data_IF_543700142152
#
_entry.id   IF_543700142152
#
_cell.length_a   1.000
_cell.length_b   1.000
_cell.length_c   1.000
_cell.angle_alpha   90.00
_cell.angle_beta   90.00
_cell.angle_gamma   90.00
#
_symmetry.space_group_name_H-M   'P 1'
#
loop_
_entity.id
_entity.type
_entity.pdbx_description
1 polymer ?
#
# COMPACT_ATOMS: atom_id res chain seq x y z
N UNK A 1 -61.38 55.36 -24.27
CA UNK A 1 -62.71 56.09 -22.94
C UNK A 1 -62.80 55.06 -21.78
N UNK A 2 -62.14 56.06 -20.64
CA UNK A 2 -62.09 54.95 -19.83
C UNK A 2 -63.13 54.66 -18.99
N UNK A 3 -62.67 53.37 -18.21
CA UNK A 3 -63.53 53.11 -16.77
C UNK A 3 -63.57 51.55 -16.34
N UNK A 4 -62.66 50.91 -15.55
CA UNK A 4 -62.72 50.88 -14.46
C UNK A 4 -63.78 50.40 -13.72
N UNK A 5 -64.18 49.20 -13.58
CA UNK A 5 -64.98 49.12 -12.03
C UNK A 5 -64.86 47.71 -11.68
N UNK A 6 -64.17 47.57 -10.18
CA UNK A 6 -63.90 46.35 -9.27
C UNK A 6 -65.68 46.11 -8.76
N UNK A 7 -66.09 44.97 -8.59
CA UNK A 7 -66.61 44.59 -7.44
C UNK A 7 -66.67 42.73 -6.88
N UNK A 8 -66.52 42.79 -5.95
CA UNK A 8 -66.78 41.47 -5.05
C UNK A 8 -67.62 40.60 -5.44
N UNK A 9 -67.32 39.49 -4.23
CA UNK A 9 -68.06 38.46 -4.04
C UNK A 9 -68.15 37.16 -5.00
N UNK A 10 -67.34 36.08 -4.17
CA UNK A 10 -68.10 35.05 -2.88
C UNK A 10 -66.93 34.34 -2.38
N UNK A 11 -65.96 33.87 -1.16
CA UNK A 11 -65.79 32.93 -0.47
C UNK A 11 -66.39 32.24 -0.31
N UNK A 12 -66.61 30.89 -0.94
CA UNK A 12 -67.00 29.88 -0.06
C UNK A 12 -66.01 28.66 0.23
N UNK A 13 -65.62 27.98 0.89
CA UNK A 13 -65.27 27.11 1.65
C UNK A 13 -65.37 25.88 0.93
N UNK A 14 -64.07 25.24 0.49
CA UNK A 14 -63.76 23.54 0.53
C UNK A 14 -62.54 23.24 1.56
N UNK A 15 -63.11 22.55 2.81
CA UNK A 15 -62.81 21.52 3.99
C UNK A 15 -61.73 20.96 3.33
N UNK A 16 -60.63 20.93 3.92
CA UNK A 16 -59.72 19.80 4.20
C UNK A 16 -59.71 18.44 3.53
N UNK A 17 -58.24 18.27 3.37
CA UNK A 17 -57.57 16.65 3.22
C UNK A 17 -56.56 17.03 3.47
N UNK A 18 -56.04 16.82 4.18
CA UNK A 18 -54.51 16.90 4.33
C UNK A 18 -54.26 15.39 4.80
N UNK A 19 -53.47 14.98 3.40
CA UNK A 19 -53.33 13.50 3.55
C UNK A 19 -51.49 14.11 4.25
N UNK A 20 -51.54 13.14 5.14
CA UNK A 20 -50.38 13.30 6.10
C UNK A 20 -49.53 11.85 5.56
N UNK A 21 -48.51 12.88 4.29
CA UNK A 21 -47.34 12.35 3.93
C UNK A 21 -46.82 11.95 5.02
N UNK A 22 -46.28 10.90 5.89
CA UNK A 22 -45.00 10.61 6.75
C UNK A 22 -43.86 10.31 5.49
N UNK A 23 -43.12 11.77 5.77
CA UNK A 23 -41.92 11.47 5.39
C UNK A 23 -41.01 10.79 6.35
N UNK A 24 -41.08 9.32 5.87
CA UNK A 24 -39.81 8.77 6.45
C UNK A 24 -38.56 9.18 5.61
N UNK A 25 -37.69 9.96 6.56
CA UNK A 25 -36.51 10.32 6.25
C UNK A 25 -36.20 9.16 5.98
N UNK A 26 -35.57 8.79 4.84
CA UNK A 26 -34.94 7.80 4.95
C UNK A 26 -33.13 7.94 5.40
N UNK A 27 -32.81 7.58 6.56
CA UNK A 27 -31.93 7.35 7.93
C UNK A 27 -31.08 6.98 6.91
N UNK A 28 -30.08 7.95 5.95
CA UNK A 28 -28.90 7.11 5.52
C UNK A 28 -27.78 7.17 6.64
N UNK A 29 -27.78 5.75 7.14
CA UNK A 29 -27.02 5.05 7.27
C UNK A 29 -25.46 4.99 6.67
N UNK A 30 -25.03 6.14 6.54
CA UNK A 30 -23.72 6.36 5.77
C UNK A 30 -23.08 4.77 5.91
N UNK A 31 -22.68 4.67 5.13
CA UNK A 31 -21.68 3.39 5.16
C UNK A 31 -20.39 4.02 5.73
N UNK A 32 -20.20 3.95 6.68
CA UNK A 32 -19.08 4.51 6.93
C UNK A 32 -17.43 3.76 6.53
N UNK A 33 -17.25 4.51 5.20
CA UNK A 33 -16.02 3.97 4.88
C UNK A 33 -14.94 3.84 5.42
N UNK A 34 -13.74 3.22 6.07
CA UNK A 34 -13.13 2.76 6.60
C UNK A 34 -12.12 4.08 6.85
N UNK A 35 -11.80 4.67 6.21
CA UNK A 35 -11.20 6.00 6.04
C UNK A 35 -12.47 7.20 6.07
N UNK A 36 -12.31 8.48 7.17
CA UNK A 36 -13.05 9.40 7.09
C UNK A 36 -13.09 10.24 5.46
N UNK A 37 -14.32 10.64 5.34
CA UNK A 37 -13.81 11.69 3.84
C UNK A 37 -13.20 12.73 4.17
N UNK A 38 -12.88 12.95 5.65
CA UNK A 38 -11.74 14.21 5.39
C UNK A 38 -10.48 13.80 5.21
N UNK A 39 -9.94 12.49 5.62
CA UNK A 39 -8.67 12.30 5.37
C UNK A 39 -7.84 11.57 4.15
N UNK A 40 -9.68 11.73 3.33
CA UNK A 40 -9.29 11.33 1.13
C UNK A 40 -9.26 12.77 0.35
N UNK A 41 -9.96 14.11 1.64
CA UNK A 41 -10.08 15.12 0.73
C UNK A 41 -8.60 15.55 0.01
N UNK A 42 -8.90 16.59 -0.84
CA UNK A 42 -8.18 16.93 -1.75
C UNK A 42 -7.71 18.25 -1.55
N UNK A 43 -8.75 18.93 -0.85
CA UNK A 43 -8.37 20.43 -0.79
C UNK A 43 -7.19 20.79 0.02
N UNK A 44 -6.25 20.50 0.73
CA UNK A 44 -5.11 20.45 1.06
C UNK A 44 -4.32 20.46 0.01
N UNK A 45 -4.17 19.42 -0.54
CA UNK A 45 -3.41 18.76 -1.50
C UNK A 45 -3.88 19.91 -2.63
N UNK A 46 -4.73 20.34 -3.27
CA UNK A 46 -5.03 21.58 -4.16
C UNK A 46 -5.14 23.00 -4.12
N UNK A 47 -5.28 23.59 -2.56
CA UNK A 47 -4.63 25.04 -2.06
C UNK A 47 -3.25 25.39 -2.49
N UNK A 48 -2.97 24.65 -3.30
CA UNK A 48 -1.30 24.70 -2.84
C UNK A 48 -0.96 25.48 -4.61
N UNK A 49 0.37 26.39 -4.52
CA UNK A 49 0.61 27.32 -5.33
C UNK A 49 1.39 26.14 -6.85
N UNK A 50 0.32 26.01 -7.72
CA UNK A 50 0.51 25.71 -9.24
C UNK A 50 1.03 26.23 -9.97
N UNK A 51 2.34 26.07 -10.53
CA UNK A 51 3.35 26.63 -11.66
C UNK A 51 2.35 26.57 -12.60
N UNK A 52 1.80 27.02 -13.52
CA UNK A 52 1.06 26.42 -14.83
C UNK A 52 1.87 26.24 -16.19
N UNK A 53 2.03 25.51 -15.84
CA UNK A 53 3.79 25.04 -17.22
C UNK A 53 2.61 24.22 -18.54
N UNK A 54 3.01 25.27 -19.28
CA UNK A 54 2.61 23.72 -20.74
C UNK A 54 3.41 22.54 -21.19
N UNK A 55 2.85 21.29 -20.66
CA UNK A 55 3.59 19.96 -20.51
C UNK A 55 4.53 19.41 -21.97
N UNK A 56 3.70 20.48 -23.15
CA UNK A 56 4.60 19.68 -23.94
C UNK A 56 5.77 20.29 -24.46
N UNK A 57 5.63 22.04 -23.56
CA UNK A 57 7.15 22.75 -23.55
C UNK A 57 7.82 21.90 -22.35
N UNK A 58 7.12 21.54 -21.64
CA UNK A 58 8.26 20.79 -20.40
C UNK A 58 9.00 19.71 -20.92
N UNK A 59 8.12 18.99 -22.04
CA UNK A 59 8.23 17.63 -22.29
C UNK A 59 9.91 17.81 -23.49
N UNK A 60 8.81 18.82 -23.92
CA UNK A 60 10.40 19.45 -25.71
C UNK A 60 11.92 19.71 -24.57
N UNK A 61 11.52 20.21 -23.53
CA UNK A 61 12.76 20.74 -22.68
C UNK A 61 13.28 19.71 -21.99
N UNK A 62 12.45 18.47 -21.81
CA UNK A 62 13.31 17.39 -20.88
C UNK A 62 13.98 16.34 -22.14
N UNK A 63 13.61 16.08 -23.22
CA UNK A 63 13.91 15.22 -24.53
C UNK A 63 15.32 16.01 -24.72
N UNK A 64 15.58 17.44 -25.11
CA UNK A 64 16.65 17.93 -25.34
C UNK A 64 17.72 17.90 -24.32
N UNK A 65 17.30 17.84 -23.17
CA UNK A 65 18.63 17.38 -22.21
C UNK A 65 18.80 16.28 -21.90
N UNK A 66 17.77 15.10 -22.76
CA UNK A 66 18.27 13.95 -22.26
C UNK A 66 18.90 13.56 -23.91
N UNK A 67 18.76 13.82 -24.61
CA UNK A 67 19.31 13.70 -26.12
C UNK A 67 20.88 14.43 -25.59
N UNK A 68 21.51 15.71 -24.89
CA UNK A 68 22.43 16.47 -24.47
C UNK A 68 23.41 14.99 -23.24
N UNK A 69 22.74 13.78 -22.79
CA UNK A 69 22.97 13.54 -21.37
C UNK A 69 23.34 14.28 -20.38
N UNK A 70 22.73 15.59 -20.40
CA UNK A 70 22.67 16.72 -19.01
C UNK A 70 21.40 16.07 -18.40
N UNK A 71 21.55 16.64 -16.62
CA UNK A 71 20.67 15.91 -15.74
C UNK A 71 19.96 16.90 -15.92
N UNK A 72 18.54 16.26 -15.60
CA UNK A 72 17.38 17.35 -15.63
C UNK A 72 16.96 17.20 -13.97
N UNK A 73 16.55 18.08 -13.58
CA UNK A 73 15.82 19.16 -12.41
C UNK A 73 15.35 18.52 -12.28
N UNK A 74 14.82 17.59 -10.59
CA UNK A 74 13.97 17.30 -9.67
C UNK A 74 12.68 18.27 -10.06
N UNK A 75 12.52 19.86 -10.06
CA UNK A 75 11.58 20.52 -10.54
C UNK A 75 10.87 20.67 -11.65
N UNK A 76 11.85 20.26 -12.62
CA UNK A 76 11.04 20.19 -14.01
C UNK A 76 10.52 18.95 -14.12
N UNK A 77 10.13 18.25 -13.27
CA UNK A 77 9.98 16.41 -13.33
C UNK A 77 8.23 16.97 -12.19
N UNK A 78 9.03 17.41 -10.86
CA UNK A 78 7.77 17.89 -9.93
C UNK A 78 6.36 18.76 -10.45
N UNK A 79 6.65 20.01 -11.92
CA UNK A 79 5.84 20.52 -12.39
C UNK A 79 5.46 20.07 -13.51
N UNK A 80 5.97 18.75 -14.12
CA UNK A 80 5.04 17.69 -15.29
C UNK A 80 4.17 17.52 -14.49
N UNK A 81 4.41 16.76 -13.10
CA UNK A 81 3.28 15.79 -12.47
C UNK A 81 2.06 17.05 -12.13
N UNK A 82 2.38 18.04 -11.67
CA UNK A 82 1.47 18.89 -11.08
C UNK A 82 0.65 19.77 -12.22
N UNK A 83 1.03 19.51 -13.36
CA UNK A 83 0.46 19.75 -14.54
C UNK A 83 -0.66 19.17 -15.12
N UNK A 84 -0.54 17.49 -14.97
CA UNK A 84 -1.15 16.83 -15.57
C UNK A 84 -2.69 16.70 -15.31
N UNK A 85 -3.45 16.98 -17.09
CA UNK A 85 -5.04 17.50 -17.25
C UNK A 85 -5.74 16.35 -17.36
N UNK A 86 -4.93 15.85 -18.24
CA UNK A 86 -5.47 13.98 -19.00
C UNK A 86 -4.58 12.70 -18.74
N UNK A 87 -5.51 11.68 -18.94
CA UNK A 87 -5.37 11.11 -18.81
C UNK A 87 -4.16 10.38 -19.52
N UNK A 88 -4.35 10.97 -20.66
CA UNK A 88 -2.96 10.25 -21.86
C UNK A 88 -1.81 10.78 -21.55
N UNK A 89 -2.07 12.38 -21.05
CA UNK A 89 -0.52 12.67 -20.14
C UNK A 89 -0.09 12.32 -18.83
N UNK A 90 -0.55 11.61 -18.28
CA UNK A 90 -0.32 10.34 -17.19
C UNK A 90 0.47 9.06 -18.07
N UNK A 91 0.15 8.51 -19.10
CA UNK A 91 1.13 7.74 -20.18
C UNK A 91 2.68 8.36 -20.41
N UNK A 92 2.78 9.61 -20.60
CA UNK A 92 3.82 10.08 -21.09
C UNK A 92 4.45 10.38 -18.80
N UNK A 93 4.09 11.57 -18.20
CA UNK A 93 4.33 11.26 -17.07
C UNK A 93 5.07 10.18 -16.44
N UNK A 94 4.63 9.08 -16.91
CA UNK A 94 5.05 7.60 -16.39
C UNK A 94 6.61 7.34 -17.01
N UNK A 95 6.81 7.93 -18.52
CA UNK A 95 7.43 7.60 -19.43
C UNK A 95 8.61 8.95 -18.67
N UNK A 96 8.55 9.91 -18.30
CA UNK A 96 9.29 10.73 -18.06
C UNK A 96 9.49 10.39 -16.61
N UNK A 97 8.87 10.03 -15.70
CA UNK A 97 9.35 9.36 -14.34
C UNK A 97 10.24 7.79 -14.79
N UNK A 98 10.23 7.19 -15.51
CA UNK A 98 11.05 6.20 -15.74
C UNK A 98 12.31 6.87 -16.08
N UNK A 99 12.53 8.03 -17.46
CA UNK A 99 13.47 8.31 -18.04
C UNK A 99 14.42 9.44 -16.75
N UNK A 100 14.30 9.63 -15.60
CA UNK A 100 14.61 10.38 -14.90
C UNK A 100 14.90 9.85 -13.56
N UNK A 101 14.44 7.97 -13.47
CA UNK A 101 15.10 7.55 -12.95
C UNK A 101 16.74 7.01 -13.04
N UNK A 102 16.64 6.91 -14.71
CA UNK A 102 17.43 6.01 -15.28
C UNK A 102 18.99 7.86 -15.76
N UNK A 103 18.53 8.49 -15.06
CA UNK A 103 19.67 9.55 -15.12
C UNK A 103 20.48 10.01 -13.56
N UNK A 104 21.29 10.71 -14.16
CA UNK A 104 22.01 11.15 -13.02
C UNK A 104 21.65 11.82 -11.70
N UNK A 105 20.39 12.15 -11.97
CA UNK A 105 19.35 12.68 -10.45
C UNK A 105 18.62 12.05 -10.18
N UNK A 106 18.62 10.92 -10.03
CA UNK A 106 17.21 9.78 -10.05
C UNK A 106 17.25 10.21 -8.28
N UNK A 107 18.46 10.01 -7.57
CA UNK A 107 18.19 9.85 -6.31
C UNK A 107 17.25 11.34 -5.73
N UNK A 108 17.22 12.75 -6.23
CA UNK A 108 16.78 13.61 -5.87
C UNK A 108 15.14 13.83 -6.30
N UNK A 109 14.80 12.46 -6.35
CA UNK A 109 13.17 13.09 -6.38
C UNK A 109 12.75 12.87 -5.43
N UNK A 110 11.56 13.90 -5.37
CA UNK A 110 11.00 14.61 -4.16
C UNK A 110 9.70 13.82 -3.96
N UNK A 111 9.57 13.42 -2.52
CA UNK A 111 8.52 12.82 -2.16
C UNK A 111 7.16 13.48 -2.60
N UNK A 112 6.95 15.13 -2.41
CA UNK A 112 5.82 15.93 -2.81
C UNK A 112 5.49 15.30 -4.57
N UNK A 113 6.43 15.05 -4.92
CA UNK A 113 6.13 14.97 -6.70
C UNK A 113 5.94 13.34 -6.55
N UNK A 114 5.91 12.05 -6.01
CA UNK A 114 5.47 11.02 -6.03
C UNK A 114 3.96 11.26 -5.14
N UNK A 115 4.08 11.99 -4.25
CA UNK A 115 2.59 11.97 -3.48
C UNK A 115 1.52 12.64 -4.84
N UNK A 116 2.30 13.74 -5.52
CA UNK A 116 1.54 14.00 -6.38
C UNK A 116 1.06 13.02 -7.77
N UNK A 117 1.98 12.32 -7.83
CA UNK A 117 2.16 11.28 -8.90
C UNK A 117 0.53 10.71 -9.06
N UNK A 118 0.90 9.52 -7.38
CA UNK A 118 -0.26 9.13 -6.72
C UNK A 118 -1.69 9.64 -7.00
N UNK A 119 -1.67 10.93 -6.68
CA UNK A 119 -2.93 12.01 -6.03
C UNK A 119 -3.52 12.21 -7.44
N UNK A 120 -2.57 11.97 -8.81
CA UNK A 120 -3.34 12.69 -10.09
C UNK A 120 -3.71 11.61 -10.43
N UNK A 121 -3.24 10.18 -10.25
CA UNK A 121 -3.29 9.05 -10.89
C UNK A 121 -4.43 8.62 -10.47
N UNK A 122 -4.94 8.85 -8.94
CA UNK A 122 -6.17 8.57 -8.56
C UNK A 122 -7.28 9.59 -8.73
N UNK A 123 -7.15 10.96 -9.12
CA UNK A 123 -8.06 11.92 -9.74
C UNK A 123 -8.52 11.39 -11.06
N UNK A 124 -7.88 10.64 -12.49
CA UNK A 124 -7.89 10.91 -13.40
C UNK A 124 -8.28 8.70 -13.48
N UNK A 125 -8.26 8.17 -12.32
CA UNK A 125 -8.80 6.98 -12.30
C UNK A 125 -7.89 5.91 -13.35
N UNK A 126 -6.44 6.37 -13.12
CA UNK A 126 -5.65 5.60 -13.33
C UNK A 126 -4.57 4.91 -12.20
N UNK A 127 -5.07 4.43 -11.47
CA UNK A 127 -4.96 3.19 -10.09
C UNK A 127 -4.19 1.75 -11.08
N UNK A 128 -4.35 1.36 -11.80
CA UNK A 128 -3.60 0.69 -12.29
C UNK A 128 -2.12 0.80 -12.78
N UNK A 129 -1.75 2.35 -13.30
CA UNK A 129 -0.66 2.89 -13.38
C UNK A 129 0.32 3.08 -12.08
N UNK A 130 -0.77 3.83 -11.24
CA UNK A 130 -0.10 3.54 -9.80
C UNK A 130 0.85 2.83 -9.40
N UNK A 131 -0.18 1.32 -9.43
CA UNK A 131 0.28 -0.11 -8.92
C UNK A 131 1.45 -0.73 -9.35
N UNK A 132 1.31 -0.03 -11.07
CA UNK A 132 2.52 -0.95 -12.39
C UNK A 132 3.63 0.08 -11.27
N UNK A 133 3.83 1.08 -11.46
CA UNK A 133 4.68 1.97 -10.70
C UNK A 133 5.45 1.28 -9.80
N UNK A 134 4.20 1.29 -8.63
CA UNK A 134 4.53 0.63 -7.49
C UNK A 134 5.41 -0.83 -7.38
N UNK A 135 4.59 -1.72 -8.17
CA UNK A 135 5.44 -2.74 -8.40
C UNK A 135 7.13 -3.01 -8.52
N UNK A 136 7.19 -1.38 -9.91
CA UNK A 136 8.30 -1.88 -10.53
C UNK A 136 9.19 -0.45 -9.51
N UNK A 137 9.29 -0.53 -8.43
CA UNK A 137 9.72 0.56 -7.63
C UNK A 137 11.32 0.79 -8.35
N UNK A 138 12.07 -0.09 -8.66
CA UNK A 138 13.20 -0.01 -9.31
C UNK A 138 13.52 0.68 -10.44
N UNK A 139 12.18 0.36 -11.49
CA UNK A 139 12.48 1.61 -12.64
C UNK A 139 12.20 2.66 -12.89
N UNK A 140 11.11 3.40 -11.51
CA UNK A 140 10.45 4.41 -11.66
C UNK A 140 10.79 4.80 -10.62
N UNK A 141 10.93 4.22 -9.47
CA UNK A 141 11.87 5.49 -7.92
C UNK A 141 10.76 5.77 -7.37
N UNK A 142 9.37 5.22 -7.39
CA UNK A 142 8.30 5.46 -6.63
C UNK A 142 8.62 4.90 -5.39
N UNK A 143 8.61 5.57 -4.48
CA UNK A 143 8.21 5.41 -2.58
C UNK A 143 7.60 5.81 -2.11
N UNK A 144 6.33 5.97 -2.07
CA UNK A 144 5.78 6.62 -1.03
C UNK A 144 5.61 6.60 -0.29
N UNK A 145 5.25 7.88 0.34
CA UNK A 145 4.87 7.59 2.15
C UNK A 145 3.44 7.18 2.83
N UNK A 146 3.79 6.83 4.06
CA UNK A 146 2.76 6.03 5.44
C UNK A 146 1.39 6.41 4.66
N UNK A 147 1.14 7.71 4.43
CA UNK A 147 0.10 8.71 4.19
C UNK A 147 -0.72 8.32 2.69
N UNK A 148 0.10 8.51 1.78
CA UNK A 148 -0.17 7.77 0.50
C UNK A 148 -0.25 6.31 0.10
N UNK A 149 0.31 5.60 0.89
CA UNK A 149 -0.16 4.28 1.02
C UNK A 149 -1.59 4.09 1.47
N UNK A 150 -1.57 5.10 2.40
CA UNK A 150 -3.02 4.84 2.93
C UNK A 150 -3.91 5.52 2.00
N UNK A 151 -4.07 6.55 1.34
CA UNK A 151 -4.70 6.78 0.10
C UNK A 151 -5.11 5.99 -0.56
N UNK A 152 -4.34 5.03 -1.34
CA UNK A 152 -4.30 4.08 -2.04
C UNK A 152 -5.35 3.25 -2.04
N UNK A 153 -4.54 2.23 -0.43
CA UNK A 153 -5.34 1.25 0.07
C UNK A 153 -6.99 1.34 0.23
N UNK A 154 -6.89 2.62 0.54
CA UNK A 154 -8.40 3.36 0.79
C UNK A 154 -8.98 3.49 -0.49
N UNK A 155 -8.38 3.40 -1.25
CA UNK A 155 -9.03 3.98 -2.52
C UNK A 155 -9.44 2.27 -3.26
N UNK A 156 -8.47 1.33 -2.87
CA UNK A 156 -8.80 -0.22 -3.40
C UNK A 156 -10.09 -0.77 -2.65
N UNK A 157 -10.21 -0.54 -1.28
CA UNK A 157 -11.13 -0.77 -0.73
C UNK A 157 -12.54 -0.34 -0.88
N UNK A 158 -12.27 0.90 -1.15
CA UNK A 158 -13.80 1.51 -1.35
C UNK A 158 -14.56 0.99 -2.95
N UNK A 159 -13.57 0.20 -3.86
CA UNK A 159 -14.48 -0.58 -5.34
C UNK A 159 -14.10 -2.17 -4.90
N UNK A 160 -14.26 -2.49 -3.71
CA UNK A 160 -14.13 -3.62 -3.39
C UNK A 160 -13.24 -5.24 -4.07
N UNK A 161 -11.94 -4.00 -4.73
CA UNK A 161 -10.88 -4.86 -5.00
C UNK A 161 -9.53 -5.29 -3.96
N UNK A 162 -10.16 -5.73 -3.23
CA UNK A 162 -9.19 -6.51 -2.17
C UNK A 162 -7.49 -7.54 -2.90
N UNK A 163 -7.91 -7.89 -3.88
CA UNK A 163 -6.44 -8.17 -4.63
C UNK A 163 -5.13 -7.26 -5.03
N UNK A 164 -5.65 -5.89 -5.74
CA UNK A 164 -4.87 -4.47 -5.64
C UNK A 164 -4.74 -4.32 -4.57
N UNK A 165 -5.30 -4.23 -3.61
CA UNK A 165 -5.07 -4.10 -2.06
C UNK A 165 -4.52 -4.87 -1.30
N UNK A 166 -4.11 -5.85 -1.42
CA UNK A 166 -3.32 -6.26 -1.11
C UNK A 166 -1.83 -6.29 -2.05
N UNK A 167 -1.88 -6.55 -3.20
CA UNK A 167 -0.54 -5.77 -3.79
C UNK A 167 0.38 -4.74 -3.25
N UNK A 168 -0.65 -3.64 -3.10
CA UNK A 168 0.02 -2.70 -2.39
C UNK A 168 0.61 -2.45 -0.76
N UNK A 169 -0.36 -3.46 -0.16
CA UNK A 169 0.36 -4.07 1.25
C UNK A 169 1.61 -4.51 1.27
N UNK A 170 1.52 -5.72 0.45
CA UNK A 170 3.24 -6.21 -0.37
C UNK A 170 4.11 -5.27 -0.35
N UNK A 171 3.90 -3.89 -1.09
CA UNK A 171 4.69 -3.09 -1.38
C UNK A 171 5.10 -2.06 0.33
N UNK A 172 4.16 -2.40 0.70
CA UNK A 172 4.04 -1.23 2.35
C UNK A 172 5.16 -1.88 3.24
N UNK A 173 5.11 -3.32 2.98
CA UNK A 173 6.16 -4.37 3.98
C UNK A 173 7.41 -4.78 3.11
N UNK A 174 7.51 -4.49 1.74
CA UNK A 174 8.70 -4.22 0.87
C UNK A 174 9.81 -3.21 1.64
N UNK A 175 8.79 -1.99 1.82
CA UNK A 175 9.14 -0.94 2.27
C UNK A 175 9.72 -0.83 4.01
N UNK A 176 9.18 -1.70 4.82
CA UNK A 176 9.09 -1.79 6.16
C UNK A 176 7.99 -0.26 6.38
N UNK A 177 7.36 0.15 5.59
CA UNK A 177 6.72 1.26 6.26
C UNK A 177 5.24 1.51 7.13
N UNK A 178 5.79 0.99 8.30
CA UNK A 178 4.37 0.42 9.21
C UNK A 178 4.61 1.75 10.63
N UNK A 179 5.06 2.92 9.60
CA UNK A 179 5.41 3.68 11.25
C UNK A 179 4.14 4.54 11.71
N UNK A 180 2.59 4.31 10.92
CA UNK A 180 1.25 5.10 11.50
C UNK A 180 1.04 3.69 11.68
N UNK A 181 -0.51 4.08 12.44
CA UNK A 181 -1.14 2.68 13.02
C UNK A 181 -2.34 2.51 12.18
N UNK A 182 -2.68 4.13 11.16
CA UNK A 182 -3.24 3.71 10.42
C UNK A 182 -3.00 2.63 9.19
N UNK A 183 -1.85 3.06 8.74
CA UNK A 183 -1.53 1.84 7.85
C UNK A 183 -1.23 0.41 8.27
N UNK A 184 -1.00 0.26 9.40
CA UNK A 184 -1.08 -1.05 9.96
C UNK A 184 -2.37 -1.71 10.17
N UNK A 185 -3.61 -0.93 10.53
CA UNK A 185 -4.77 -1.04 10.37
C UNK A 185 -5.49 -1.34 9.74
N UNK A 186 -5.45 -0.49 8.06
CA UNK A 186 -5.90 -1.10 7.03
C UNK A 186 -5.03 -1.70 6.30
N UNK A 187 -3.89 -2.14 6.51
CA UNK A 187 -2.76 -3.51 6.34
C UNK A 187 -3.35 -4.61 6.62
N UNK A 188 -4.05 -4.80 7.66
CA UNK A 188 -4.51 -5.50 8.21
C UNK A 188 -6.02 -6.08 7.99
N UNK A 189 -7.18 -4.81 7.75
CA UNK A 189 -8.03 -5.09 7.57
C UNK A 189 -7.99 -5.66 5.55
N UNK A 190 -7.20 -5.06 4.54
CA UNK A 190 -6.71 -5.99 3.56
C UNK A 190 -6.61 -7.14 3.25
N UNK A 191 -5.66 -7.07 4.44
CA UNK A 191 -5.53 -8.83 4.56
C UNK A 191 -6.38 -9.65 4.71
N UNK A 192 -7.01 -9.31 5.70
CA UNK A 192 -8.73 -10.04 6.23
C UNK A 192 -9.11 -10.01 5.77
N UNK A 193 -9.39 -9.25 4.93
CA UNK A 193 -10.53 -8.83 3.89
C UNK A 193 -10.06 -10.22 2.52
N UNK A 194 -9.35 -9.98 2.37
CA UNK A 194 -8.32 -10.82 0.83
C UNK A 194 -8.28 -12.81 1.23
N UNK A 195 -7.99 -12.53 2.64
CA UNK A 195 -8.12 -14.66 3.67
C UNK A 195 -10.03 -14.51 3.51
N UNK A 196 -10.62 -13.48 3.57
CA UNK A 196 -12.35 -14.08 3.91
C UNK A 196 -12.47 -14.77 2.60
N UNK A 197 -12.14 -13.91 1.32
CA UNK A 197 -12.73 -14.41 0.39
C UNK A 197 -12.02 -15.72 -0.30
N UNK A 198 -11.24 -16.92 0.43
CA UNK A 198 -10.60 -18.15 0.50
C UNK A 198 -9.90 -18.38 -0.99
N UNK A 199 -8.82 -17.22 -1.90
CA UNK A 199 -8.29 -17.49 -3.15
C UNK A 199 -7.99 -18.17 -2.72
N UNK A 200 -7.78 -19.38 -4.14
CA UNK A 200 -6.45 -20.29 -4.75
C UNK A 200 -5.09 -19.51 -4.62
N UNK A 201 -3.92 -19.61 -3.51
CA UNK A 201 -3.11 -18.79 -3.35
C UNK A 201 -2.04 -19.62 -4.14
N UNK A 202 -1.42 -18.90 -5.14
CA UNK A 202 -0.15 -19.26 -5.49
C UNK A 202 0.97 -19.04 -4.36
N UNK A 203 2.02 -20.17 -4.61
CA UNK A 203 2.93 -20.16 -3.83
C UNK A 203 3.77 -18.73 -3.19
N UNK A 204 3.59 -17.56 -4.80
CA UNK A 204 4.71 -16.77 -4.22
C UNK A 204 3.41 -15.48 -3.39
N UNK A 205 2.43 -15.68 -3.42
CA UNK A 205 1.14 -14.71 -3.02
C UNK A 205 0.59 -15.60 -1.57
N UNK A 206 1.24 -16.90 -1.02
CA UNK A 206 1.49 -17.46 -0.03
C UNK A 206 2.44 -16.53 0.78
N UNK A 207 3.92 -16.67 -0.11
CA UNK A 207 4.90 -16.21 1.12
C UNK A 207 4.56 -14.30 1.38
N UNK A 208 4.09 -13.51 0.31
CA UNK A 208 3.74 -12.01 0.65
C UNK A 208 2.72 -12.02 1.49
N UNK A 209 1.72 -13.02 1.22
CA UNK A 209 0.50 -12.61 2.41
C UNK A 209 1.83 -12.82 3.50
N UNK A 210 2.08 -14.37 3.84
CA UNK A 210 2.74 -14.77 5.39
C UNK A 210 3.59 -13.73 5.79
N UNK A 211 4.05 -12.70 5.04
CA UNK A 211 5.46 -12.11 5.50
C UNK A 211 4.90 -10.28 5.70
N UNK A 212 3.69 -10.05 5.26
CA UNK A 212 2.86 -8.88 5.32
C UNK A 212 2.57 -9.86 6.79
N UNK A 213 1.60 -10.28 6.74
CA UNK A 213 1.13 -10.79 8.07
C UNK A 213 1.42 -10.56 8.86
N UNK A 214 3.03 -11.02 9.15
CA UNK A 214 3.98 -11.27 10.26
C UNK A 214 4.26 -10.02 10.67
N UNK A 215 5.25 -8.86 9.85
CA UNK A 215 5.66 -7.34 10.02
C UNK A 215 4.03 -6.92 10.51
N UNK A 216 3.32 -7.12 9.98
CA UNK A 216 2.36 -5.91 10.82
C UNK A 216 1.84 -6.47 11.82
N UNK A 217 1.42 -7.49 11.99
CA UNK A 217 1.32 -8.27 13.61
C UNK A 217 2.14 -7.89 14.43
N UNK A 218 3.97 -7.84 14.23
CA UNK A 218 4.66 -7.55 15.39
C UNK A 218 4.60 -6.13 15.39
N UNK A 219 4.04 -5.22 14.97
CA UNK A 219 3.97 -3.89 15.56
C UNK A 219 2.91 -3.49 16.64
N UNK A 220 1.69 -4.76 17.07
CA UNK A 220 0.77 -4.64 17.56
C UNK A 220 0.66 -5.86 18.70
N UNK A 221 0.59 -5.17 19.70
CA UNK A 221 0.57 -6.24 21.46
C UNK A 221 -1.46 -6.68 21.06
N UNK A 222 -1.75 -6.52 20.32
CA UNK A 222 -3.43 -6.87 20.36
C UNK A 222 -3.82 -7.93 19.66
N UNK A 223 -4.72 -8.61 20.23
CA UNK A 223 -5.54 -10.51 19.81
C UNK A 223 -5.51 -10.66 18.81
N UNK A 224 -5.42 -9.11 17.46
CA UNK A 224 -5.41 -9.44 15.96
C UNK A 224 -4.20 -9.13 15.43
N UNK A 225 -2.78 -8.75 16.54
CA UNK A 225 -1.58 -8.83 15.99
C UNK A 225 -1.16 -9.84 16.04
N UNK A 226 -1.07 -10.55 16.91
CA UNK A 226 -0.78 -12.41 17.53
C UNK A 226 -1.51 -13.03 16.63
N UNK A 227 -2.90 -12.69 16.20
CA UNK A 227 -3.62 -13.64 15.47
C UNK A 227 -2.59 -13.40 13.94
N UNK A 228 -2.59 -12.25 13.83
CA UNK A 228 -2.05 -12.20 12.42
C UNK A 228 -0.94 -13.04 12.81
N UNK A 229 0.28 -13.04 13.65
CA UNK A 229 1.58 -13.31 13.24
C UNK A 229 1.53 -14.91 13.32
N UNK A 230 1.01 -15.32 14.01
CA UNK A 230 0.55 -16.39 14.24
C UNK A 230 0.17 -17.27 12.35
N UNK A 231 -0.77 -16.69 11.87
CA UNK A 231 -1.49 -16.63 10.59
C UNK A 231 0.04 -16.67 9.32
N UNK A 232 0.62 -15.66 9.54
CA UNK A 232 1.94 -15.26 9.16
C UNK A 232 3.16 -16.14 9.15
N UNK A 233 3.01 -16.90 10.30
CA UNK A 233 4.48 -17.64 11.00
C UNK A 233 4.00 -19.04 10.39
N UNK A 234 2.71 -19.06 10.10
CA UNK A 234 1.87 -20.70 9.29
C UNK A 234 2.58 -20.47 8.12
N UNK A 235 1.94 -19.59 7.44
CA UNK A 235 2.37 -19.60 6.03
C UNK A 235 3.58 -19.67 5.24
N UNK A 236 4.06 -18.73 5.95
CA UNK A 236 6.06 -18.89 6.19
C UNK A 236 6.69 -20.39 6.22
N UNK A 237 5.94 -20.70 7.57
CA UNK A 237 6.54 -22.51 7.47
C UNK A 237 6.15 -23.17 6.43
N UNK A 238 4.57 -23.26 6.06
CA UNK A 238 4.46 -24.04 4.95
C UNK A 238 5.19 -24.10 3.67
N UNK A 239 5.99 -22.47 3.63
CA UNK A 239 6.72 -22.26 2.60
C UNK A 239 8.28 -22.77 2.45
N UNK A 240 8.49 -22.75 4.11
CA UNK A 240 9.83 -23.26 4.40
C UNK A 240 9.73 -24.72 4.57
N UNK A 241 8.80 -25.57 4.66
CA UNK A 241 8.63 -27.07 4.60
C UNK A 241 8.37 -27.18 2.90
N UNK A 242 7.81 -26.56 2.12
CA UNK A 242 7.46 -27.03 0.57
C UNK A 242 8.91 -26.70 0.00
N UNK A 243 9.23 -25.98 0.32
CA UNK A 243 10.83 -25.69 -0.65
C UNK A 243 11.80 -25.60 0.32
N UNK A 244 12.75 -24.36 0.69
CA UNK A 244 13.80 -24.50 1.26
C UNK A 244 13.63 -22.59 2.15
N UNK A 245 14.08 -22.90 2.92
CA UNK A 245 14.53 -21.28 3.89
C UNK A 245 15.11 -20.13 2.77
N UNK A 246 15.59 -20.66 1.76
CA UNK A 246 16.15 -19.51 0.79
C UNK A 246 15.11 -19.00 -0.09
N UNK A 247 13.87 -19.52 -0.22
CA UNK A 247 12.82 -19.00 -1.11
C UNK A 247 11.95 -18.26 0.30
N UNK A 248 12.39 -18.46 1.31
CA UNK A 248 11.24 -17.52 2.39
C UNK A 248 12.01 -16.09 2.47
N UNK A 249 13.36 -15.59 2.48
CA UNK A 249 14.27 -14.72 2.87
C UNK A 249 14.08 -14.16 1.46
N UNK A 250 14.71 -14.66 0.12
CA UNK A 250 15.23 -13.98 -0.87
C UNK A 250 14.02 -12.97 -1.28
N UNK A 251 14.23 -11.51 -1.58
CA UNK A 251 13.92 -10.60 -1.49
C UNK A 251 12.87 -9.73 -0.64
N UNK A 252 12.50 -10.31 0.40
CA UNK A 252 11.83 -10.43 1.27
C UNK A 252 12.37 -9.40 2.42
N UNK A 253 12.18 -8.73 3.16
CA UNK A 253 12.94 -8.24 4.57
C UNK A 253 12.36 -9.17 5.76
N UNK A 254 12.89 -10.30 5.33
CA UNK A 254 12.60 -11.73 6.57
C UNK A 254 14.02 -12.15 7.25
N UNK A 255 14.01 -12.34 8.45
CA UNK A 255 14.84 -13.56 8.80
C UNK A 255 15.50 -14.62 8.31
N UNK A 256 17.00 -14.90 7.97
CA UNK A 256 16.99 -16.20 7.65
C UNK A 256 17.28 -17.53 8.50
N UNK A 257 16.99 -16.97 9.58
CA UNK A 257 16.30 -18.10 10.59
C UNK A 257 15.14 -18.89 10.53
N UNK A 258 15.24 -19.99 10.74
CA UNK A 258 14.38 -21.26 10.82
C UNK A 258 13.56 -21.42 11.44
N UNK A 259 12.67 -22.38 11.22
CA UNK A 259 11.52 -22.43 12.51
C UNK A 259 10.35 -21.75 12.30
N UNK A 260 9.99 -21.16 11.14
CA UNK A 260 8.65 -20.34 11.11
C UNK A 260 7.65 -21.33 11.72
N UNK A 261 7.76 -22.08 11.85
CA UNK A 261 6.82 -23.11 12.66
C UNK A 261 7.06 -23.19 14.24
N UNK A 262 7.76 -23.26 14.51
CA UNK A 262 8.45 -23.24 16.20
C UNK A 262 7.79 -21.33 16.74
N UNK A 263 8.11 -20.71 16.03
CA UNK A 263 7.67 -19.20 16.00
C UNK A 263 5.77 -19.01 16.13
N UNK A 264 5.27 -19.74 15.31
CA UNK A 264 4.14 -19.77 15.23
C UNK A 264 3.30 -20.64 16.14
N UNK A 265 4.44 -21.76 17.04
CA UNK A 265 4.04 -22.21 18.55
C UNK A 265 4.44 -21.55 19.58
N UNK A 266 5.55 -20.55 19.81
CA UNK A 266 6.11 -19.61 20.43
C UNK A 266 4.60 -18.65 20.32
N UNK A 267 3.53 -18.42 19.53
CA UNK A 267 3.11 -17.23 19.93
C UNK A 267 1.77 -17.68 20.82
N UNK A 268 1.74 -19.05 20.40
CA UNK A 268 0.38 -19.61 20.98
C UNK A 268 1.01 -19.98 22.70
N UNK A 269 2.21 -20.07 23.13
CA UNK A 269 2.64 -20.30 24.65
C UNK A 269 2.65 -18.96 24.82
N UNK A 270 3.11 -18.05 24.38
CA UNK A 270 3.15 -16.52 24.61
C UNK A 270 0.98 -16.26 24.68
N UNK A 271 0.53 -16.27 24.06
CA UNK A 271 -1.18 -16.74 24.44
C UNK A 271 -1.46 -17.04 25.80
N UNK A 272 -0.96 -18.23 25.65
CA UNK A 272 -1.18 -19.36 26.68
C UNK A 272 -1.13 -18.71 28.04
N UNK A 273 0.62 -18.14 28.31
CA UNK A 273 1.04 -17.61 29.11
C UNK A 273 0.55 -16.00 29.33
N UNK A 274 0.08 -15.44 28.18
CA UNK A 274 -0.41 -13.79 29.29
C UNK A 274 -1.47 -13.84 29.87
N UNK A 275 -1.59 -13.27 31.18
CA UNK A 275 -2.54 -13.33 31.88
C UNK A 275 -3.39 -12.17 31.79
N UNK A 276 -3.80 -11.12 30.58
CA UNK A 276 -4.87 -10.46 29.76
C UNK A 276 -6.07 -11.10 29.17
N UNK A 277 -6.85 -9.85 28.80
CA UNK A 277 -7.85 -10.31 27.31
C UNK A 277 -7.27 -10.49 25.92
N UNK A 278 -5.96 -11.21 25.94
CA UNK A 278 -5.67 -11.28 24.84
C UNK A 278 -6.26 -12.89 24.85
N UNK A 279 -6.53 -12.53 23.36
CA UNK A 279 -7.31 -14.07 22.82
C UNK A 279 -6.22 -14.52 21.03
N UNK A 280 -7.01 -15.53 20.50
CA UNK A 280 -6.42 -15.61 19.18
C UNK A 280 -8.06 -15.92 18.42
N UNK A 281 -7.89 -15.54 17.49
CA UNK A 281 -9.37 -16.06 16.41
C UNK A 281 -9.43 -17.56 16.24
N UNK A 282 -10.46 -18.22 16.50
CA UNK A 282 -11.08 -19.56 16.48
C UNK A 282 -10.40 -19.79 14.81
N UNK A 283 -11.04 -18.78 13.71
CA UNK A 283 -10.63 -18.70 12.43
C UNK A 283 -8.91 -19.23 12.19
N UNK A 284 -8.26 -18.52 12.71
CA UNK A 284 -6.96 -18.94 12.50
C UNK A 284 -6.27 -19.81 12.91
N UNK A 285 -6.65 -20.36 14.26
CA UNK A 285 -6.42 -21.38 14.57
C UNK A 285 -7.09 -22.51 13.26
N UNK A 286 -7.98 -22.75 13.26
CA UNK A 286 -8.59 -23.45 11.85
C UNK A 286 -8.24 -23.31 10.63
N UNK A 287 -7.30 -22.48 10.36
CA UNK A 287 -6.26 -21.91 9.12
C UNK A 287 -5.18 -22.70 9.32
N UNK A 288 -4.36 -22.96 10.55
CA UNK A 288 -3.29 -22.94 10.77
C UNK A 288 -3.25 -24.79 10.93
N UNK A 289 -4.34 -25.67 11.54
CA UNK A 289 -4.48 -26.51 11.46
C UNK A 289 -5.07 -27.29 9.94
N UNK A 290 -5.38 -26.66 9.16
CA UNK A 290 -5.88 -26.54 7.83
C UNK A 290 -4.69 -26.94 7.00
N UNK A 291 -3.37 -25.79 6.91
CA UNK A 291 -2.05 -26.20 6.20
C UNK A 291 -1.25 -26.83 7.01
N UNK A 292 -1.62 -27.52 8.66
CA UNK A 292 -0.86 -28.57 8.79
C UNK A 292 -1.22 -29.92 8.56
N UNK A 293 -2.39 -30.32 7.98
CA UNK A 293 -2.60 -31.53 7.60
C UNK A 293 -2.62 -31.33 5.80
N UNK A 294 -2.84 -30.27 5.47
CA UNK A 294 -1.94 -30.29 4.40
C UNK A 294 -0.75 -30.77 3.42
N UNK A 295 0.38 -30.37 4.62
CA UNK A 295 1.91 -30.67 4.85
C UNK A 295 1.72 -32.05 4.95
N UNK A 296 1.08 -32.53 6.41
CA UNK A 296 1.25 -33.86 6.70
C UNK A 296 0.64 -35.10 5.25
N UNK A 297 -0.26 -34.52 4.81
CA UNK A 297 -0.80 -35.59 3.46
C UNK A 297 0.18 -35.25 2.31
N UNK A 298 1.18 -34.13 1.96
CA UNK A 298 1.92 -34.03 0.98
C UNK A 298 3.13 -34.44 1.09
N UNK A 299 3.37 -34.65 2.14
CA UNK A 299 4.66 -35.44 2.95
C UNK A 299 4.58 -36.90 2.42
N UNK A 300 3.36 -37.37 2.29
CA UNK A 300 3.30 -38.86 2.73
C UNK A 300 2.78 -39.06 0.78
N UNK A 301 2.68 -38.24 0.04
CA UNK A 301 2.51 -38.32 -1.62
C UNK A 301 4.44 -38.43 -2.14
N UNK A 302 5.12 -37.59 -1.04
CA UNK A 302 6.50 -37.53 -1.86
C UNK A 302 7.18 -38.68 -1.44
N UNK A 303 7.04 -39.64 -0.67
CA UNK A 303 7.63 -41.28 -1.21
C UNK A 303 7.67 -42.17 -2.02
N UNK A 304 6.93 -42.11 -3.12
CA UNK A 304 6.52 -43.00 -4.02
C UNK A 304 7.39 -42.43 -5.42
N UNK A 305 7.54 -40.94 -5.70
CA UNK A 305 7.92 -41.26 -7.25
C UNK A 305 9.15 -40.03 -7.28
N UNK A 306 9.97 -40.80 -7.18
CA UNK A 306 11.61 -40.08 -7.80
C UNK A 306 11.91 -41.06 -8.34
N UNK A 307 11.75 -41.90 -9.43
CA UNK A 307 12.30 -42.97 -10.70
C UNK A 307 11.53 -42.74 -11.92
N UNK A 308 11.94 -41.56 -12.60
CA UNK A 308 12.37 -41.26 -13.80
C UNK A 308 12.83 -40.63 -14.48
N UNK A 309 14.07 -40.69 -15.03
CA UNK A 309 14.80 -39.75 -15.35
C UNK A 309 14.40 -39.22 -16.86
N UNK A 310 14.84 -37.63 -17.15
CA UNK A 310 14.90 -37.30 -18.94
C UNK A 310 15.99 -36.82 -18.98
N UNK A 311 16.65 -36.87 -20.00
CA UNK A 311 18.12 -36.02 -20.34
C UNK A 311 17.38 -35.16 -21.45
N UNK A 312 17.49 -34.04 -21.30
CA UNK A 312 17.74 -32.90 -22.52
C UNK A 312 18.51 -31.63 -21.74
N UNK A 313 19.50 -31.54 -22.45
CA UNK A 313 20.76 -30.17 -22.09
C UNK A 313 20.40 -28.62 -22.05
N UNK A 314 21.59 -28.13 -21.85
CA UNK A 314 21.31 -26.87 -21.52
C UNK A 314 22.33 -26.77 -20.38
N UNK A 315 23.87 -26.04 -20.60
CA UNK A 315 24.78 -25.40 -20.07
C UNK A 315 24.53 -24.53 -19.00
N UNK A 316 24.16 -23.77 -18.09
CA UNK A 316 24.36 -23.14 -17.24
C UNK A 316 24.48 -23.45 -16.15
N UNK A 317 25.03 -23.04 -15.42
CA UNK A 317 25.96 -23.49 -13.96
C UNK A 317 24.82 -23.81 -12.89
N UNK A 318 24.86 -25.03 -12.97
CA UNK A 318 23.95 -26.14 -12.20
C UNK A 318 25.00 -26.05 -10.56
N UNK A 319 24.94 -24.65 -9.82
CA UNK A 319 25.40 -25.08 -8.47
C UNK A 319 23.61 -25.60 -8.07
N UNK A 320 23.74 -26.81 -7.73
CA UNK A 320 23.31 -27.87 -7.47
C UNK A 320 23.49 -27.36 -6.00
N UNK A 321 22.56 -26.29 -5.04
CA UNK A 321 22.39 -26.08 -3.67
C UNK A 321 22.12 -27.35 -3.22
N UNK A 322 23.02 -27.94 -2.49
CA UNK A 322 23.06 -29.30 -1.55
C UNK A 322 21.88 -29.04 -0.49
N UNK A 323 20.52 -29.73 -0.62
CA UNK A 323 19.74 -29.70 0.23
C UNK A 323 20.39 -29.65 1.53
N UNK A 324 20.16 -28.59 2.39
CA UNK A 324 20.75 -28.47 3.85
C UNK A 324 20.01 -29.54 4.56
N UNK A 325 21.11 -30.74 5.23
CA UNK A 325 20.75 -31.26 6.54
C UNK A 325 19.90 -30.75 7.58
N UNK A 326 19.94 -29.68 7.66
CA UNK A 326 18.78 -29.28 8.54
C UNK A 326 17.52 -28.70 8.32
N UNK A 327 17.33 -28.92 7.20
CA UNK A 327 16.18 -28.24 6.33
C UNK A 327 14.96 -29.72 6.41
N UNK A 328 15.80 -30.81 6.17
CA UNK A 328 15.11 -32.13 6.22
C UNK A 328 14.98 -32.50 7.68
N UNK A 329 15.82 -31.85 8.52
CA UNK A 329 15.80 -32.20 10.23
C UNK A 329 14.00 -31.24 11.12
N UNK A 330 14.09 -29.98 9.94
CA UNK A 330 12.91 -29.25 10.09
C UNK A 330 11.37 -29.92 9.76
N UNK A 331 11.88 -30.74 8.38
CA UNK A 331 10.79 -31.43 8.44
C UNK A 331 10.52 -32.68 8.98
N UNK A 332 11.56 -33.45 8.97
CA UNK A 332 11.40 -34.57 10.21
C UNK A 332 10.41 -33.89 11.68
N UNK A 333 10.25 -32.38 12.14
CA UNK A 333 9.91 -32.36 13.33
C UNK A 333 8.51 -32.26 12.80
N UNK A 334 7.97 -31.83 11.69
CA UNK A 334 6.71 -31.64 11.58
C UNK A 334 5.55 -32.53 12.12
N UNK A 335 5.59 -34.12 12.39
CA UNK A 335 5.12 -34.40 13.85
C UNK A 335 5.01 -33.99 14.83
N UNK A 336 6.30 -33.90 15.60
CA UNK A 336 6.79 -32.79 16.61
C UNK A 336 5.42 -31.52 16.87
N UNK A 337 5.60 -30.93 15.42
CA UNK A 337 4.92 -29.45 15.52
C UNK A 337 3.23 -29.62 15.63
N UNK A 338 2.38 -30.88 15.16
CA UNK A 338 1.47 -30.89 14.83
C UNK A 338 1.16 -31.12 16.31
N UNK A 339 1.56 -32.14 17.11
CA UNK A 339 1.53 -32.45 18.13
C UNK A 339 1.44 -31.39 19.19
N UNK A 340 2.39 -30.31 19.21
CA UNK A 340 2.54 -29.22 19.83
C UNK A 340 1.44 -28.45 19.78
N UNK A 341 1.22 -28.04 18.26
CA UNK A 341 -0.31 -27.44 17.76
C UNK A 341 -1.35 -28.25 18.58
N UNK A 342 -1.70 -29.24 18.84
CA UNK A 342 -2.87 -30.11 19.31
C UNK A 342 -2.96 -29.77 20.14
N UNK A 343 -1.93 -30.14 21.22
CA UNK A 343 -2.13 -29.67 23.15
C UNK A 343 -2.00 -28.28 22.98
N UNK A 344 -1.74 -27.13 22.54
CA UNK A 344 -1.48 -25.68 22.92
C UNK A 344 -2.98 -25.35 22.60
N UNK A 345 -3.31 -25.62 21.22
CA UNK A 345 -4.91 -25.70 21.06
C UNK A 345 -6.19 -26.18 21.98
N UNK A 346 -5.93 -27.25 22.90
CA UNK A 346 -6.66 -27.71 23.63
C UNK A 346 -6.66 -27.13 24.57
N UNK A 347 -5.27 -26.47 25.08
CA UNK A 347 -5.08 -25.90 26.54
C UNK A 347 -5.59 -24.41 26.10
N UNK A 348 -5.74 -23.27 25.24
CA UNK A 348 -5.83 -22.30 24.42
C UNK A 348 -8.04 -22.54 24.79
N UNK A 349 -8.39 -23.11 24.52
CA UNK A 349 -9.79 -23.83 24.80
C UNK A 349 -10.28 -24.10 26.16
N UNK A 350 -9.37 -24.52 26.92
CA UNK A 350 -9.95 -24.99 28.14
C UNK A 350 -9.87 -23.24 29.09
N UNK A 351 -8.64 -22.53 28.56
CA UNK A 351 -8.33 -21.45 29.21
C UNK A 351 -9.46 -20.14 28.83
N UNK A 352 -10.42 -20.44 27.66
CA UNK A 352 -11.04 -19.80 27.40
C UNK A 352 -10.83 -18.53 26.37
N UNK A 353 -9.75 -18.66 25.53
CA UNK A 353 -8.83 -17.76 25.51
C UNK A 353 -8.94 -17.44 23.74
N UNK A 354 -9.98 -18.00 23.23
CA UNK A 354 -10.31 -18.11 21.82
C UNK A 354 -11.27 -17.51 21.88
N UNK A 355 -11.14 -16.40 20.66
CA UNK A 355 -12.67 -15.58 20.79
C UNK A 355 -13.22 -16.33 19.16
N UNK A 356 -14.57 -16.37 19.19
CA UNK A 356 -15.45 -17.42 18.21
C UNK A 356 -15.64 -16.29 17.38
N UNK A 357 -15.04 -15.00 16.74
CA UNK A 357 -15.27 -14.12 16.08
C UNK A 357 -14.49 -14.10 14.79
N UNK A 358 -15.10 -13.87 13.41
CA UNK A 358 -13.84 -14.02 12.43
C UNK A 358 -12.44 -13.16 12.69
N UNK A 359 -11.67 -13.79 11.98
CA UNK A 359 -10.57 -12.58 11.74
C UNK A 359 -10.80 -11.46 11.54
N UNK A 360 -11.53 -11.24 10.31
CA UNK A 360 -12.50 -10.11 9.41
C UNK A 360 -13.42 -9.32 10.33
N UNK A 361 -14.01 -10.12 11.64
CA UNK A 361 -15.02 -8.88 12.25
C UNK A 361 -14.14 -8.31 13.30
N UNK A 362 -12.72 -9.59 13.75
CA UNK A 362 -12.23 -8.53 14.85
C UNK A 362 -11.54 -7.66 14.27
N UNK A 363 -10.77 -7.51 12.70
CA UNK A 363 -10.26 -6.28 12.17
C UNK A 363 -10.66 -5.09 11.90
N UNK A 364 -12.05 -5.86 11.37
CA UNK A 364 -13.48 -4.42 11.07
C UNK A 364 -13.39 -3.86 12.44
N UNK A 365 -13.99 -4.55 13.81
CA UNK A 365 -14.12 -3.69 15.02
C UNK A 365 -13.56 -2.97 15.17
N UNK A 366 -11.82 -3.15 15.10
CA UNK A 366 -10.65 -2.56 15.36
C UNK A 366 -10.55 -1.37 14.34
N UNK A 367 -10.32 -1.56 13.21
CA UNK A 367 -10.69 -0.25 12.37
C UNK A 367 -11.79 0.52 12.79
N UNK A 368 -13.09 0.38 13.08
CA UNK A 368 -14.03 1.34 13.27
C UNK A 368 -13.95 1.80 14.39
N UNK A 369 -13.08 1.15 15.66
CA UNK A 369 -12.64 2.04 17.22
C UNK A 369 -11.14 2.87 16.87
N UNK A 370 -10.33 2.52 16.57
CA UNK A 370 -8.87 2.73 16.33
C UNK A 370 -8.98 4.22 15.08
N UNK A 371 -9.29 4.00 14.34
CA UNK A 371 -8.80 4.46 13.21
C UNK A 371 -9.29 6.01 13.07
N UNK A 372 -10.71 6.57 14.22
CA UNK A 372 -10.77 8.10 14.01
C UNK A 372 -9.69 8.48 15.04
N UNK A 373 -8.91 7.94 16.10
CA UNK A 373 -7.80 8.42 16.43
C UNK A 373 -6.79 8.71 16.00
N UNK A 374 -6.10 7.28 15.24
CA UNK A 374 -4.97 7.93 14.18
C UNK A 374 -5.33 8.71 13.19
N UNK A 375 -6.26 9.16 12.52
CA UNK A 375 -6.77 9.77 11.74
C UNK A 375 -6.28 11.12 11.73
N UNK A 376 -6.72 11.67 13.22
CA UNK A 376 -6.28 13.30 13.77
C UNK A 376 -5.15 13.55 14.01
N UNK A 377 -4.34 12.43 14.22
CA UNK A 377 -2.92 12.63 14.16
C UNK A 377 -2.21 12.72 12.60
N UNK A 378 -2.76 11.42 11.60
CA UNK A 378 -1.93 11.68 10.34
C UNK A 378 -2.42 13.02 10.06
N UNK A 379 -3.54 13.44 9.84
CA UNK A 379 -4.00 14.77 8.81
C UNK A 379 -3.08 16.01 9.81
N UNK A 380 -3.04 16.23 11.01
CA UNK A 380 -1.67 16.95 11.59
C UNK A 380 -0.15 16.34 11.61
N UNK A 381 0.05 15.79 10.54
CA UNK A 381 1.21 15.01 10.37
C UNK A 381 1.65 15.69 8.39
N UNK A 382 0.39 15.27 8.03
CA UNK A 382 0.37 15.40 6.92
C UNK A 382 0.29 17.15 6.75
N UNK A 383 -0.23 18.10 7.14
CA UNK A 383 -0.70 19.21 7.17
C UNK A 383 0.55 19.97 7.26
N UNK A 384 1.45 19.33 8.21
CA UNK A 384 2.77 20.25 8.02
C UNK A 384 3.67 19.82 7.37
N UNK A 385 3.65 18.36 6.80
CA UNK A 385 4.82 17.76 5.63
C UNK A 385 4.57 18.71 4.86
N UNK A 386 3.25 19.24 4.10
CA UNK A 386 2.69 19.86 3.00
C UNK A 386 3.01 20.86 3.12
N UNK A 387 3.27 21.96 4.45
CA UNK A 387 3.64 23.06 4.64
C UNK A 387 5.12 23.17 4.21
N UNK A 388 6.15 21.90 4.52
CA UNK A 388 7.75 21.74 4.79
C UNK A 388 7.80 21.70 3.20
N UNK A 389 6.94 20.89 2.41
CA UNK A 389 7.18 20.29 0.84
C UNK A 389 7.31 21.94 0.32
N UNK A 390 5.91 22.36 0.72
CA UNK A 390 5.95 24.11 -0.35
C UNK A 390 6.90 25.15 0.26
N UNK A 391 7.61 25.34 1.19
CA UNK A 391 8.46 25.89 1.39
C UNK A 391 9.58 25.63 1.05
N UNK A 392 10.48 24.23 0.78
CA UNK A 392 11.51 23.75 -0.21
C UNK A 392 11.39 23.97 -1.65
N UNK A 393 10.06 23.62 -2.01
CA UNK A 393 9.72 24.26 -3.17
C UNK A 393 9.79 25.45 -4.04
N UNK A 394 9.35 26.42 -2.95
CA UNK A 394 9.71 27.76 -2.89
C UNK A 394 11.27 28.07 -3.03
N UNK A 395 11.72 27.62 -2.03
CA UNK A 395 13.54 28.20 -2.02
C UNK A 395 13.85 27.38 -3.48
N UNK A 396 13.80 26.27 -4.25
CA UNK A 396 14.24 25.96 -5.44
C UNK A 396 13.77 26.41 -6.35
N UNK A 397 12.40 27.09 -6.21
CA UNK A 397 11.95 27.64 -7.38
C UNK A 397 13.22 29.02 -7.21
N UNK A 398 13.42 30.11 -6.22
CA UNK A 398 13.95 31.17 -6.41
C UNK A 398 15.63 30.42 -6.99
N UNK A 399 15.89 29.67 -6.27
CA UNK A 399 17.74 29.13 -6.54
C UNK A 399 17.37 28.99 -8.28
N UNK A 400 16.63 28.64 -8.73
CA UNK A 400 16.16 28.34 -10.35
C UNK A 400 16.46 29.62 -11.33
N UNK A 401 15.56 30.69 -10.30
CA UNK A 401 15.56 32.42 -11.01
C UNK A 401 16.95 32.71 -10.84
N UNK A 402 17.30 32.71 -9.69
CA UNK A 402 18.56 33.57 -9.54
C UNK A 402 20.01 32.91 -10.08
N UNK A 403 20.02 31.75 -10.71
CA UNK A 403 20.79 30.79 -11.21
C UNK A 403 20.35 31.10 -12.73
N UNK A 404 19.58 31.23 -13.33
CA UNK A 404 18.76 32.22 -14.72
C UNK A 404 19.29 33.43 -15.07
N UNK A 405 19.01 34.67 -13.95
CA UNK A 405 19.59 35.94 -13.67
C UNK A 405 21.04 35.77 -14.47
N UNK A 406 21.69 35.17 -13.34
CA UNK A 406 22.95 35.09 -13.32
C UNK A 406 23.72 34.51 -14.50
N UNK A 407 23.19 33.41 -15.18
CA UNK A 407 23.48 32.93 -16.76
C UNK A 407 22.96 33.78 -17.78
N UNK A 408 22.14 35.05 -17.32
CA UNK A 408 21.95 35.80 -18.60
C UNK A 408 22.62 37.23 -18.77
N UNK A 409 23.25 37.35 -17.27
CA UNK A 409 23.93 38.68 -17.16
C UNK A 409 25.25 38.15 -17.65
N UNK A 410 25.89 36.90 -17.06
CA UNK A 410 27.28 36.40 -18.07
C UNK A 410 27.05 36.03 -19.16
N UNK A 411 26.15 35.57 -20.12
CA UNK A 411 25.91 35.51 -21.55
C UNK A 411 25.52 37.19 -22.15
N UNK A 412 25.28 38.45 -21.15
CA UNK A 412 25.49 39.59 -21.90
C UNK A 412 26.61 40.03 -22.00
N UNK A 413 27.57 39.84 -20.70
CA UNK A 413 28.77 40.35 -20.87
C UNK A 413 29.56 39.80 -21.85
N UNK A 414 29.32 38.74 -21.93
CA UNK A 414 30.51 37.64 -22.90
C UNK A 414 29.74 38.32 -24.46
N UNK A 415 28.66 38.78 -24.47
CA UNK A 415 28.16 39.10 -25.76
C UNK A 415 28.88 40.46 -25.90
N UNK A 416 29.38 41.42 -24.90
CA UNK A 416 29.76 42.72 -25.07
C UNK A 416 31.06 42.67 -25.23
N UNK A 417 31.65 42.03 -24.43
CA UNK A 417 33.19 41.70 -24.49
C UNK A 417 33.74 41.26 -26.02
N UNK A 418 32.41 40.51 -26.52
CA UNK A 418 33.33 39.59 -28.22
C UNK A 418 33.23 41.17 -29.38
N UNK A 419 32.07 41.96 -28.74
CA UNK A 419 31.64 43.43 -29.89
C UNK A 419 32.81 44.02 -29.44
N UNK A 420 33.36 44.01 -28.55
CA UNK A 420 34.38 45.46 -28.16
C UNK A 420 35.50 44.59 -28.43
N UNK A 421 35.81 43.48 -28.52
CA UNK A 421 37.39 42.45 -29.42
C UNK A 421 36.76 42.66 -30.78
N UNK A 422 35.85 43.13 -31.10
CA UNK A 422 35.71 42.74 -32.90
C UNK A 422 35.48 44.32 -33.27
N UNK A 423 35.63 45.41 -32.27
CA UNK A 423 35.96 47.06 -33.01
C UNK A 423 36.67 47.44 -32.29
N UNK A 424 37.90 46.84 -31.70
CA UNK A 424 39.02 47.38 -31.41
C UNK A 424 39.88 46.61 -32.34
#
# INVERSE_FOLDING_TARGET
MVSSKMAASVWKRCVTAAVKVKCLSPSLLARRWLLSAAYTDSKVWEAREKDPQNLAVLAANMDRTYERNLPVSSLTVSRFVDNISSREEIDQAEYYLYKFRHSPNCWYLRDWTVHGWIRECLKYGAREKALHTLKNKVQYGIFPDDFTFNLLIDSYIKDEDFKSACSVVEEVMLQEAFDLPSTQILSLYALGSYLATKPELTEPQERALGASLLICGLQQDNTIGLSAQLLGSALLGKVEVSKDIHAVFKGMPLSWSRGYLDRALAVMERVAAASGDVKLSKDTLDHVNDLLQELSSNSNSTSDTDSSGEESGGEEDKKQEAVDEKDEAEKARLPDYINRFKALSSQLESQGKVDSASFQALVTALAQQNLAAAEKVDLEQYQSRVQGWDSEKRQLIQREKEMKERAEQEKRERLAAKTAAQQG
#
